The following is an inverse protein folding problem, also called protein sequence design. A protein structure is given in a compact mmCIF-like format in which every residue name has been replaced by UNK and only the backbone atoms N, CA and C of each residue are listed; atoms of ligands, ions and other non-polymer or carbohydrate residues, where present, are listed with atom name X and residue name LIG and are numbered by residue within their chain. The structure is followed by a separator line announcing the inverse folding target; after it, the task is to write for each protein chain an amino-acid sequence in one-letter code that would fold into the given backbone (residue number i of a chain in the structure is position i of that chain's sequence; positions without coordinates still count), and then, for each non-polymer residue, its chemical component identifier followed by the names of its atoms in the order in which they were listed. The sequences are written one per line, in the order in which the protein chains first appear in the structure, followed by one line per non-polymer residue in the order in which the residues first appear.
data_IF_763139230762
#
_entry.id   IF_763139230762
#
_cell.length_a   1.000
_cell.length_b   1.000
_cell.length_c   1.000
_cell.angle_alpha   90.00
_cell.angle_beta   90.00
_cell.angle_gamma   90.00
#
_symmetry.space_group_name_H-M   'P 1'
#
loop_
_entity.id
_entity.type
_entity.pdbx_description
1 polymer ?
#
# COMPACT_ATOMS: atom_id res chain seq x y z
N UNK A 1 17.64 -1.49 8.45
CA UNK A 1 16.12 -1.32 8.21
C UNK A 1 16.37 0.64 7.79
N UNK A 2 15.68 0.17 6.76
CA UNK A 2 15.40 1.99 5.78
C UNK A 2 14.45 2.39 6.32
N UNK A 3 14.30 3.95 5.95
CA UNK A 3 13.38 4.80 5.89
C UNK A 3 11.93 4.30 4.72
N UNK A 4 12.82 4.18 3.64
CA UNK A 4 11.45 3.52 2.47
C UNK A 4 11.90 2.39 1.82
N UNK A 5 13.30 1.16 2.34
CA UNK A 5 13.49 -0.16 1.96
C UNK A 5 13.65 -0.78 3.26
N UNK A 6 12.85 -1.65 3.30
CA UNK A 6 12.59 -2.61 4.74
C UNK A 6 12.36 -1.65 5.65
N UNK A 7 11.36 -0.62 5.78
CA UNK A 7 10.61 -0.40 6.65
C UNK A 7 10.75 -1.05 8.36
N UNK A 8 10.63 -1.13 9.40
CA UNK A 8 10.07 -1.40 10.60
C UNK A 8 8.82 -1.06 10.74
N UNK A 9 8.47 -1.87 12.04
CA UNK A 9 6.59 -2.05 11.99
C UNK A 9 6.18 -0.95 12.94
N UNK A 10 6.84 0.20 13.12
CA UNK A 10 6.66 0.84 14.30
C UNK A 10 5.19 1.29 13.64
N UNK A 11 4.83 1.79 12.07
CA UNK A 11 3.41 2.28 12.24
C UNK A 11 2.45 1.39 11.93
N UNK A 12 2.64 0.05 11.97
CA UNK A 12 1.35 -0.39 12.38
C UNK A 12 0.97 -0.98 13.59
N UNK A 13 2.21 -1.14 14.58
CA UNK A 13 2.10 -0.62 15.83
C UNK A 13 1.78 -0.06 16.48
N UNK A 14 1.72 1.55 15.90
CA UNK A 14 1.21 2.59 16.44
C UNK A 14 -0.13 2.13 16.63
N UNK A 15 -0.72 1.93 15.17
CA UNK A 15 -2.41 1.30 15.10
C UNK A 15 -2.94 0.12 16.12
N UNK A 16 -2.37 -1.20 16.09
CA UNK A 16 -2.67 -1.86 17.28
C UNK A 16 -3.32 -1.19 18.04
N UNK A 17 -1.90 -0.13 19.07
CA UNK A 17 -1.98 0.73 20.19
C UNK A 17 -3.49 1.44 20.27
N UNK A 18 -3.73 1.87 18.96
CA UNK A 18 -5.06 2.81 18.77
C UNK A 18 -6.15 2.25 20.41
N UNK A 19 -6.61 2.92 20.66
CA UNK A 19 -7.84 3.07 21.40
C UNK A 19 -8.98 2.17 20.97
N UNK A 20 -9.28 2.48 19.40
CA UNK A 20 -10.09 1.35 18.99
C UNK A 20 -9.08 0.82 17.17
N UNK A 21 -8.61 -0.25 17.58
CA UNK A 21 -8.53 -1.08 16.10
C UNK A 21 -9.36 -2.05 15.62
N UNK A 22 -9.53 -2.27 14.77
CA UNK A 22 -10.34 -3.01 14.43
C UNK A 22 -9.44 -4.00 13.33
N UNK A 23 -9.54 -5.51 13.16
CA UNK A 23 -8.26 -6.36 12.85
C UNK A 23 -8.88 -6.66 11.07
N UNK A 24 -7.85 -6.09 10.44
CA UNK A 24 -8.12 -6.34 8.77
C UNK A 24 -7.27 -6.85 8.21
N UNK A 25 -6.32 -7.69 9.14
CA UNK A 25 -5.35 -8.47 8.81
C UNK A 25 -5.67 -9.95 7.56
N UNK A 26 -7.09 -10.18 7.71
CA UNK A 26 -7.17 -11.01 6.51
C UNK A 26 -7.34 -10.71 5.37
N UNK A 27 -6.92 -9.35 5.15
CA UNK A 27 -6.77 -8.59 3.81
C UNK A 27 -5.16 -9.60 3.31
N UNK A 28 -4.44 -9.76 4.15
CA UNK A 28 -3.01 -10.56 3.98
C UNK A 28 -3.17 -11.45 3.44
N UNK A 29 -4.36 -12.35 3.66
CA UNK A 29 -4.39 -13.71 2.92
C UNK A 29 -4.78 -13.45 1.58
N UNK A 30 -5.39 -13.05 1.55
CA UNK A 30 -5.65 -12.11 -0.09
C UNK A 30 -4.48 -12.20 -0.98
N UNK A 31 -3.47 -10.76 -0.39
CA UNK A 31 -2.91 -10.76 -0.67
C UNK A 31 -1.36 -11.84 -1.01
N UNK A 32 -1.47 -12.93 0.15
CA UNK A 32 -0.32 -13.59 0.08
C UNK A 32 -1.04 -14.91 -1.07
N UNK A 33 -2.25 -15.08 -1.71
CA UNK A 33 -2.77 -15.78 -2.65
C UNK A 33 -2.22 -15.38 -3.69
N UNK A 34 -2.25 -14.06 -4.41
CA UNK A 34 -2.15 -12.96 -5.66
C UNK A 34 -0.39 -12.62 -5.57
N UNK A 35 0.36 -13.05 -4.26
CA UNK A 35 1.86 -12.97 -4.21
C UNK A 35 2.64 -13.56 -5.51
N UNK A 36 3.64 -13.25 -6.24
CA UNK A 36 3.99 -13.87 -7.52
C UNK A 36 3.73 -14.09 -8.62
N UNK A 37 2.44 -13.68 -8.95
CA UNK A 37 1.38 -14.02 -10.12
C UNK A 37 1.25 -13.02 -11.01
N UNK A 38 0.31 -12.85 -11.80
CA UNK A 38 -0.36 -12.09 -12.42
C UNK A 38 -1.21 -11.17 -12.04
N UNK A 39 -1.65 -11.42 -11.04
CA UNK A 39 -2.79 -10.48 -10.42
C UNK A 39 -1.96 -9.87 -9.18
N UNK A 40 -0.95 -10.14 -8.93
CA UNK A 40 0.01 -9.35 -8.10
C UNK A 40 0.34 -7.67 -7.93
N UNK A 41 -0.41 -7.13 -8.86
CA UNK A 41 -0.38 -5.82 -9.01
C UNK A 41 -2.22 -5.56 -8.66
N UNK A 42 -1.82 -4.31 -7.57
CA UNK A 42 -3.22 -3.61 -6.86
C UNK A 42 -3.22 -2.63 -6.46
N UNK A 43 -4.29 -1.77 -6.73
CA UNK A 43 -5.01 -0.83 -6.49
C UNK A 43 -6.22 -0.70 -5.92
N UNK A 44 -5.65 0.22 -4.82
CA UNK A 44 -7.00 0.32 -3.30
C UNK A 44 -7.36 1.38 -3.64
N UNK A 45 -8.43 2.06 -3.86
CA UNK A 45 -9.16 3.40 -4.32
C UNK A 45 -9.87 3.68 -3.25
N UNK A 46 -10.19 4.66 -2.44
CA UNK A 46 -10.88 5.30 -1.10
C UNK A 46 -11.09 6.27 -1.11
N UNK A 47 -12.14 7.23 -0.65
CA UNK A 47 -12.20 8.47 -0.01
C UNK A 47 -11.12 8.12 1.03
N UNK A 48 -10.53 9.47 1.72
CA UNK A 48 -10.03 9.95 3.01
C UNK A 48 -10.49 9.39 3.71
N UNK A 49 -9.46 9.06 4.87
CA UNK A 49 -10.28 8.72 6.44
C UNK A 49 -10.64 7.11 6.43
N UNK A 50 -10.43 6.49 5.21
CA UNK A 50 -11.06 4.98 4.79
C UNK A 50 -10.25 3.54 5.66
N UNK A 51 -8.76 4.46 5.96
CA UNK A 51 -7.77 3.34 6.44
C UNK A 51 -6.70 2.81 5.40
N UNK A 52 -6.73 4.00 4.40
CA UNK A 52 -5.73 3.23 3.45
C UNK A 52 -4.02 3.33 3.87
N UNK A 53 -3.50 3.97 4.18
CA UNK A 53 -2.24 4.13 5.50
C UNK A 53 -2.15 3.28 6.23
N UNK A 54 -3.24 2.47 7.17
CA UNK A 54 -3.27 1.64 8.02
C UNK A 54 -3.17 0.39 6.94
N UNK A 55 -3.78 0.75 6.03
CA UNK A 55 -3.62 -1.40 5.48
C UNK A 55 -1.82 -1.00 4.55
N UNK A 56 -1.31 0.16 4.04
CA UNK A 56 -0.47 0.14 3.57
C UNK A 56 0.93 -0.04 4.96
N UNK A 57 0.95 0.52 5.73
CA UNK A 57 1.44 -0.33 6.83
C UNK A 57 1.37 -1.09 7.79
N UNK A 58 0.03 -2.19 7.60
CA UNK A 58 0.17 -3.74 7.89
C UNK A 58 1.44 -4.48 6.90
N UNK A 59 0.54 -3.76 5.23
CA UNK A 59 1.46 -4.97 4.68
C UNK A 59 2.68 -4.62 4.58
N UNK A 60 3.73 -3.78 5.09
CA UNK A 60 4.66 -2.83 5.14
C UNK A 60 5.33 -4.33 6.47
N UNK A 61 4.57 -3.75 7.32
CA UNK A 61 5.34 -4.28 8.73
C UNK A 61 5.12 -6.05 8.76
N UNK A 62 3.91 -6.86 7.86
CA UNK A 62 3.91 -8.05 7.74
C UNK A 62 5.72 -8.53 6.74
N UNK A 63 5.49 -7.98 5.62
CA UNK A 63 6.40 -8.25 4.60
C UNK A 63 7.42 -8.06 4.73
N UNK A 64 7.78 -7.27 5.30
CA UNK A 64 9.52 -6.40 5.26
C UNK A 64 10.63 -6.99 6.19
N UNK A 65 11.16 -7.80 5.45
CA UNK A 65 12.62 -8.22 6.64
C UNK A 65 12.95 -7.31 7.52
N UNK A 66 13.00 -6.05 7.43
CA UNK A 66 13.52 -5.32 7.89
C UNK A 66 12.87 -5.44 9.61
N UNK A 67 11.85 -6.01 9.64
CA UNK A 67 11.04 -5.84 11.06
C UNK A 67 11.04 -7.59 11.53
N UNK A 68 10.59 -7.58 12.81
CA UNK A 68 10.32 -8.78 14.03
C UNK A 68 8.72 -8.44 14.32
N UNK A 69 7.88 -8.94 13.32
CA UNK A 69 6.44 -8.64 13.37
C UNK A 69 5.62 -10.29 13.79
N UNK A 70 6.23 -11.13 14.52
CA UNK A 70 5.76 -12.70 14.61
C UNK A 70 4.71 -12.06 15.62
N UNK A 71 5.24 -11.93 16.65
CA UNK A 71 4.36 -11.15 18.03
C UNK A 71 2.77 -10.70 17.73
N UNK A 72 3.05 -9.64 16.69
CA UNK A 72 2.21 -8.74 16.17
C UNK A 72 1.49 -9.00 15.60
N UNK A 73 1.24 -9.99 15.13
CA UNK A 73 0.26 -10.61 13.71
C UNK A 73 -0.52 -12.04 14.44
N UNK A 74 0.36 -12.65 15.47
CA UNK A 74 0.11 -13.94 16.00
C UNK A 74 -1.61 -13.81 16.27
N UNK A 75 -1.94 -13.33 17.10
CA UNK A 75 -3.32 -13.39 17.40
C UNK A 75 -4.36 -12.89 16.67
N UNK A 76 -3.62 -12.16 15.44
CA UNK A 76 -5.02 -11.38 14.72
C UNK A 76 -5.18 -12.31 13.56
N UNK A 77 -6.05 -12.18 12.20
CA UNK A 77 -6.74 -13.36 11.51
C UNK A 77 -5.82 -13.79 10.59
N UNK A 78 -4.39 -13.11 10.40
CA UNK A 78 -3.80 -13.72 9.35
C UNK A 78 -3.25 -14.70 10.38
N UNK A 79 -2.70 -14.67 11.66
CA UNK A 79 -2.22 -15.08 12.09
C UNK A 79 -2.44 -16.75 12.40
N UNK A 80 -3.59 -17.03 12.71
CA UNK A 80 -4.30 -18.46 12.06
C UNK A 80 -4.39 -18.74 11.22
N UNK A 81 -3.77 -18.30 9.92
CA UNK A 81 -3.68 -19.03 8.94
C UNK A 81 -2.38 -19.29 8.50
N UNK A 82 -2.44 -20.96 7.60
CA UNK A 82 -1.50 -21.75 7.52
C UNK A 82 0.05 -20.94 6.85
N UNK A 83 -0.71 -19.75 6.21
CA UNK A 83 0.72 -19.36 5.24
C UNK A 83 1.24 -18.46 6.04
N UNK A 84 0.75 -18.13 7.26
CA UNK A 84 1.38 -16.98 8.24
C UNK A 84 2.74 -16.86 8.39
N UNK A 85 2.95 -17.85 8.68
CA UNK A 85 5.02 -17.74 8.59
C UNK A 85 5.46 -17.74 7.70
N UNK A 86 5.30 -18.46 6.01
CA UNK A 86 5.89 -18.95 5.17
C UNK A 86 5.90 -16.98 4.27
N UNK A 87 5.43 -16.31 4.56
CA UNK A 87 5.24 -14.99 3.52
C UNK A 87 6.12 -13.78 5.19
N UNK A 88 5.71 -13.95 6.40
CA UNK A 88 5.93 -13.02 7.33
C UNK A 88 7.68 -12.78 7.29
N UNK A 89 7.72 -11.31 6.96
CA UNK A 89 9.11 -10.78 7.28
C UNK A 89 10.39 -11.37 6.42
N UNK A 90 9.83 -11.84 4.43
CA UNK A 90 10.52 -12.45 3.95
C UNK A 90 10.73 -11.70 2.84
N UNK A 91 10.22 -10.76 2.48
CA UNK A 91 10.35 -9.64 1.52
C UNK A 91 11.24 -8.59 1.58
N UNK A 92 11.75 -8.57 0.31
CA UNK A 92 12.45 -6.57 0.41
C UNK A 92 10.97 -5.87 0.04
N UNK A 93 10.77 -5.18 1.37
CA UNK A 93 9.68 -3.63 1.01
C UNK A 93 9.91 -2.67 0.77
N UNK A 94 9.65 -2.06 -0.69
CA UNK A 94 9.75 -0.57 -1.03
C UNK A 94 8.03 0.28 -0.28
N UNK A 95 8.48 0.86 0.35
CA UNK A 95 7.21 1.74 0.88
C UNK A 95 7.58 3.25 1.04
N UNK A 96 6.76 3.99 -0.19
CA UNK A 96 6.83 5.76 -0.53
C UNK A 96 5.44 5.87 0.07
N UNK A 97 5.58 6.94 0.34
CA UNK A 97 4.17 7.85 0.83
C UNK A 97 4.52 9.39 -0.41
N UNK A 98 3.68 9.12 -1.29
CA UNK A 98 3.80 10.64 -2.50
C UNK A 98 3.69 11.53 -1.72
N UNK A 99 2.77 11.47 -0.76
CA UNK A 99 2.78 12.90 -0.11
C UNK A 99 3.70 13.12 0.26
N UNK A 100 4.18 12.63 1.48
CA UNK A 100 5.70 13.28 2.13
C UNK A 100 6.30 13.52 1.43
N UNK A 101 6.91 12.73 0.08
CA UNK A 101 7.61 13.09 -0.76
C UNK A 101 7.32 14.79 -1.56
N UNK A 102 6.38 14.68 -1.95
CA UNK A 102 5.38 16.04 -2.13
C UNK A 102 5.98 17.39 -1.55
N UNK A 103 5.31 16.98 -0.25
CA UNK A 103 5.65 18.28 1.13
C UNK A 103 7.21 18.29 1.23
N UNK A 104 8.16 17.24 1.67
CA UNK A 104 9.29 17.71 1.25
C UNK A 104 10.31 18.05 0.66
N UNK A 105 9.73 17.86 -0.99
CA UNK A 105 10.47 18.72 -2.21
C UNK A 105 10.69 19.85 -2.51
N UNK A 106 11.79 20.55 -2.56
CA UNK A 106 11.79 22.05 -2.28
C UNK A 106 11.49 22.57 -3.83
N UNK A 107 11.75 21.87 -4.60
CA UNK A 107 11.25 22.00 -6.57
C UNK A 107 10.45 20.30 -6.82
N UNK A 108 9.20 21.14 -7.01
CA UNK A 108 8.21 19.78 -7.79
C UNK A 108 8.38 19.43 -8.71
N UNK A 109 9.26 20.33 -9.90
CA UNK A 109 9.74 18.98 -10.87
C UNK A 109 10.80 18.00 -10.46
N UNK A 110 11.20 18.13 -9.56
CA UNK A 110 12.33 17.13 -9.19
C UNK A 110 11.93 15.87 -8.47
N UNK A 111 10.50 15.84 -7.74
CA UNK A 111 10.20 15.01 -6.60
C UNK A 111 10.20 13.39 -7.49
N UNK A 112 10.18 12.97 -8.83
CA UNK A 112 10.76 12.14 -8.80
C UNK A 112 12.18 10.80 -9.05
N UNK A 113 12.77 12.34 -8.69
CA UNK A 113 14.17 12.63 -8.55
C UNK A 113 14.52 12.42 -7.60
N UNK A 114 13.68 12.90 -6.19
CA UNK A 114 13.94 12.95 -5.18
C UNK A 114 13.68 11.35 -4.62
N UNK A 115 12.20 10.82 -4.79
CA UNK A 115 12.03 9.87 -4.76
C UNK A 115 12.94 8.39 -5.28
N UNK A 116 13.35 8.36 -6.25
CA UNK A 116 14.53 7.60 -6.66
C UNK A 116 15.38 7.77 -6.06
N UNK A 117 15.94 8.74 -5.69
CA UNK A 117 17.55 8.80 -5.13
C UNK A 117 17.09 8.58 -3.77
N UNK A 118 16.38 8.90 -3.08
CA UNK A 118 16.20 8.60 -1.78
C UNK A 118 16.30 6.72 -1.64
N UNK A 119 15.28 6.21 -2.31
CA UNK A 119 15.36 4.65 -2.70
C UNK A 119 16.41 3.85 -2.98
N UNK A 120 17.23 4.46 -4.03
CA UNK A 120 18.23 4.01 -4.62
C UNK A 120 19.67 4.13 -3.49
N UNK A 121 19.36 5.63 -2.54
CA UNK A 121 20.85 5.29 -1.47
C UNK A 121 20.31 4.19 -0.36
N UNK A 122 18.98 4.09 0.17
CA UNK A 122 19.12 2.85 1.24
C UNK A 122 18.97 1.31 0.30
N UNK A 123 19.04 1.08 -1.18
CA UNK A 123 18.95 0.10 -1.61
C UNK A 123 20.89 0.04 -1.43
N UNK A 124 21.46 1.11 -2.27
CA UNK A 124 23.05 0.68 -2.55
C UNK A 124 23.47 0.01 -0.91
N UNK A 125 22.84 0.62 0.20
CA UNK A 125 23.30 0.26 1.89
C UNK A 125 22.91 -1.80 1.91
N UNK A 126 21.71 -2.12 1.48
CA UNK A 126 21.74 -2.56 1.51
C UNK A 126 22.30 -4.05 0.75
N UNK A 127 22.43 -3.72 -0.72
CA UNK A 127 23.12 -4.12 -1.72
C UNK A 127 24.26 -3.70 -2.64
N UNK A 128 25.23 -3.23 -1.54
CA UNK A 128 26.36 -2.57 -2.17
C UNK A 128 27.44 -3.27 -3.43
N UNK A 129 27.01 -4.66 -3.34
CA UNK A 129 27.67 -5.58 -4.64
C UNK A 129 26.82 -5.26 -5.99
N UNK A 130 25.41 -5.32 -5.79
CA UNK A 130 24.79 -5.58 -6.55
C UNK A 130 24.82 -4.14 -7.50
N UNK A 131 24.78 -2.45 -6.56
CA UNK A 131 24.72 -1.55 -7.32
C UNK A 131 25.53 -0.55 -7.41
N UNK A 132 25.87 0.37 -8.00
CA UNK A 132 26.56 1.17 -8.15
C UNK A 132 26.88 3.23 -8.03
N UNK A 133 26.89 4.01 -7.87
CA UNK A 133 26.84 5.20 -7.60
C UNK A 133 26.19 5.58 -9.00
N UNK A 134 26.39 4.92 -9.89
CA UNK A 134 25.83 5.41 -11.55
C UNK A 134 24.46 5.29 -12.05
N UNK A 135 23.74 4.48 -11.31
CA UNK A 135 22.43 3.93 -11.62
C UNK A 135 21.51 4.64 -10.90
N UNK A 136 20.94 5.48 -12.14
CA UNK A 136 20.31 6.05 -12.34
C UNK A 136 18.48 5.82 -12.20
N UNK A 137 18.08 4.87 -12.59
CA UNK A 137 16.82 4.33 -12.53
C UNK A 137 16.76 3.02 -11.40
N UNK A 138 15.69 3.06 -10.86
CA UNK A 138 15.04 2.65 -9.93
C UNK A 138 14.44 1.16 -10.60
N UNK A 139 14.16 0.96 -11.72
CA UNK A 139 13.68 -0.09 -12.31
C UNK A 139 14.90 -1.32 -13.04
N UNK A 140 16.07 -0.64 -12.97
CA UNK A 140 17.21 -1.26 -13.73
C UNK A 140 18.01 -1.63 -11.88
N UNK A 141 17.82 -1.06 -11.17
CA UNK A 141 18.66 -1.17 -9.63
C UNK A 141 17.70 -2.58 -9.16
N UNK A 142 16.47 -2.55 -9.24
CA UNK A 142 15.59 -3.46 -8.72
C UNK A 142 15.78 -5.05 -9.76
N UNK A 143 15.89 -4.64 -11.02
CA UNK A 143 16.23 -5.52 -12.08
C UNK A 143 17.65 -6.59 -11.71
N UNK A 144 18.75 -5.60 -11.18
CA UNK A 144 20.01 -5.79 -10.94
C UNK A 144 20.07 -7.11 -9.47
N UNK A 145 19.61 -6.28 -8.39
CA UNK A 145 19.46 -6.92 -7.49
C UNK A 145 18.36 -8.24 -7.85
N UNK A 146 17.89 -8.60 -8.15
CA UNK A 146 16.79 -9.65 -8.61
C UNK A 146 17.85 -10.39 -8.92
N UNK A 147 18.16 -10.13 -10.22
CA UNK A 147 19.21 -10.86 -11.18
C UNK A 147 20.76 -12.17 -9.98
N UNK A 148 21.19 -10.93 -9.08
CA UNK A 148 22.17 -11.47 -8.49
C UNK A 148 21.80 -11.98 -7.49
N UNK A 149 20.41 -11.53 -6.44
CA UNK A 149 20.32 -12.61 -5.45
C UNK A 149 19.27 -13.87 -5.51
N UNK A 150 18.72 -13.04 -6.42
CA UNK A 150 17.16 -13.92 -6.82
C UNK A 150 15.93 -13.28 -5.62
N UNK A 151 16.17 -12.23 -5.23
CA UNK A 151 15.51 -11.42 -4.21
C UNK A 151 14.45 -10.78 -5.48
N UNK A 152 13.06 -10.71 -4.53
CA UNK A 152 11.78 -9.96 -5.21
C UNK A 152 10.88 -9.07 -4.27
N UNK A 153 10.46 -8.11 -4.88
CA UNK A 153 10.33 -6.61 -3.72
C UNK A 153 8.84 -6.69 -3.53
N UNK A 154 8.31 -6.46 -2.54
CA UNK A 154 7.07 -6.19 -2.11
C UNK A 154 7.40 -4.44 -2.75
N UNK A 155 6.48 -3.30 -3.25
CA UNK A 155 7.07 -2.32 -3.77
C UNK A 155 5.21 -1.69 -3.69
N UNK A 156 5.15 -0.64 -2.31
CA UNK A 156 3.54 0.01 -1.18
C UNK A 156 4.12 1.35 -2.12
N UNK A 157 2.49 1.52 -2.39
CA UNK A 157 3.07 3.77 -2.77
C UNK A 157 1.30 3.88 -2.14
N UNK A 158 2.05 4.32 -0.57
CA UNK A 158 0.47 5.20 -0.47
C UNK A 158 0.36 6.79 -1.17
N UNK A 159 -0.72 6.90 -1.40
CA UNK A 159 -1.32 8.08 -1.96
C UNK A 159 -1.09 8.27 -2.96
N UNK A 160 -0.68 7.03 -3.95
CA UNK A 160 -0.41 7.34 -5.65
C UNK A 160 -0.59 8.40 -6.04
N UNK A 161 -1.68 8.89 -6.40
CA UNK A 161 -2.37 9.94 -7.01
C UNK A 161 -2.39 11.19 -6.52
N UNK A 162 -1.91 11.76 -5.58
CA UNK A 162 -1.77 13.28 -5.04
C UNK A 162 -0.75 13.92 -5.80
N UNK A 163 0.57 13.56 -6.75
CA UNK A 163 1.37 14.75 -7.86
C UNK A 163 -0.23 14.59 -9.00
N UNK A 164 -0.93 13.66 -9.32
CA UNK A 164 -1.68 14.22 -10.01
C UNK A 164 -2.74 14.97 -9.77
N UNK A 165 -3.45 15.14 -8.10
CA UNK A 165 -4.71 15.83 -8.07
C UNK A 165 -4.16 16.95 -7.46
N UNK A 166 -2.83 17.25 -6.55
CA UNK A 166 -2.47 18.52 -6.39
C UNK A 166 -1.66 19.15 -7.35
N UNK A 167 -1.32 18.17 -8.15
CA UNK A 167 -0.06 19.29 -9.17
C UNK A 167 -0.34 19.44 -10.55
N UNK A 168 -2.18 19.64 -10.43
CA UNK A 168 -3.10 19.66 -11.69
C UNK A 168 -2.67 20.46 -12.99
N UNK A 169 -2.19 21.56 -12.68
CA UNK A 169 -1.57 22.55 -13.80
C UNK A 169 -0.24 22.81 -13.88
N UNK A 170 0.30 21.58 -13.40
CA UNK A 170 1.60 21.22 -13.65
C UNK A 170 1.70 19.66 -14.60
N UNK A 171 1.62 20.12 -15.87
CA UNK A 171 1.46 18.76 -16.55
C UNK A 171 2.95 18.07 -17.08
N UNK A 172 3.93 19.03 -16.62
CA UNK A 172 5.25 18.01 -16.60
C UNK A 172 5.61 17.51 -15.85
N UNK A 173 5.62 17.69 -14.74
CA UNK A 173 5.43 17.10 -13.58
C UNK A 173 5.00 15.77 -12.92
N UNK A 174 3.47 15.56 -14.09
CA UNK A 174 1.95 14.92 -14.36
C UNK A 174 3.00 13.53 -14.85
N UNK A 175 3.45 14.08 -16.17
CA UNK A 175 3.84 12.95 -17.14
C UNK A 175 5.50 12.44 -17.04
N UNK A 176 6.15 13.57 -16.08
CA UNK A 176 7.56 12.69 -15.34
C UNK A 176 7.06 11.49 -14.26
N UNK A 177 6.04 12.00 -13.95
CA UNK A 177 5.44 10.98 -12.29
C UNK A 177 4.75 10.03 -13.19
N UNK A 178 4.31 9.84 -14.09
CA UNK A 178 3.32 8.59 -14.82
C UNK A 178 4.49 8.11 -15.68
N UNK A 179 5.46 8.66 -16.17
CA UNK A 179 6.51 7.63 -16.85
C UNK A 179 7.77 7.09 -15.76
N UNK A 180 7.78 7.94 -14.30
CA UNK A 180 7.58 7.04 -13.23
C UNK A 180 7.42 5.47 -13.00
N UNK A 181 5.55 5.76 -12.63
CA UNK A 181 5.57 4.70 -12.54
C UNK A 181 5.07 3.73 -13.71
N UNK A 182 5.04 4.06 -15.49
CA UNK A 182 5.28 3.13 -15.90
C UNK A 182 6.49 2.26 -16.07
N UNK A 183 7.55 3.29 -15.81
CA UNK A 183 8.92 2.32 -15.88
C UNK A 183 9.04 1.27 -14.84
N UNK A 184 7.96 1.74 -13.55
CA UNK A 184 8.89 0.59 -12.15
C UNK A 184 7.71 -0.33 -12.37
N UNK A 185 6.88 -0.39 -12.95
CA UNK A 185 5.73 -1.44 -13.15
C UNK A 185 4.91 -2.28 -14.39
N UNK A 186 5.07 -1.51 -15.73
CA UNK A 186 4.73 -2.19 -17.07
C UNK A 186 6.15 -2.71 -18.08
N UNK A 187 5.59 -3.53 -18.25
CA UNK A 187 6.54 -4.51 -19.50
C UNK A 187 6.96 -5.52 -18.46
N UNK A 188 7.93 -7.03 -19.81
CA UNK A 188 8.39 -7.64 -18.86
C UNK A 188 9.60 -7.67 -17.82
N UNK A 189 10.34 -6.81 -17.50
CA UNK A 189 10.79 -6.82 -16.64
C UNK A 189 10.75 -6.26 -15.67
N UNK A 190 9.26 -5.80 -14.45
CA UNK A 190 8.91 -5.34 -13.55
C UNK A 190 8.39 -6.73 -13.05
N UNK A 191 8.21 -7.66 -14.06
CA UNK A 191 6.89 -9.07 -13.55
C UNK A 191 8.37 -9.97 -12.99
N UNK A 192 9.48 -9.79 -13.38
CA UNK A 192 10.50 -10.51 -13.07
C UNK A 192 11.00 -10.03 -11.19
N UNK A 193 10.70 -8.68 -10.78
CA UNK A 193 11.20 -8.72 -9.45
C UNK A 193 10.48 -8.17 -8.29
N UNK A 194 9.19 -7.68 -9.22
CA UNK A 194 7.89 -7.30 -8.34
C UNK A 194 7.53 -8.96 -7.59
N UNK A 195 7.11 -8.88 -6.33
CA UNK A 195 6.19 -9.81 -6.26
C UNK A 195 5.49 -9.88 -5.56
N UNK A 196 4.50 -8.39 -5.49
CA UNK A 196 3.66 -7.96 -4.80
C UNK A 196 3.79 -5.95 -5.38
N UNK A 197 2.70 -5.31 -5.87
CA UNK A 197 2.82 -4.18 -5.81
C UNK A 197 1.64 -3.40 -5.44
N UNK A 198 1.44 -2.89 -4.37
CA UNK A 198 0.03 -2.03 -3.63
C UNK A 198 -0.17 -0.92 -4.38
N UNK A 199 -0.83 -0.26 -4.38
CA UNK A 199 -1.21 1.18 -4.53
C UNK A 199 -1.98 1.69 -3.78
N UNK A 200 -2.12 2.66 -3.65
CA UNK A 200 -3.54 3.19 -2.48
C UNK A 200 -3.31 4.56 -2.35
N UNK A 201 -4.75 5.27 -3.17
CA UNK A 201 -5.28 6.37 -3.43
C UNK A 201 -6.40 6.87 -3.29
N UNK A 202 -7.20 7.78 -3.85
CA UNK A 202 -8.39 8.39 -3.65
C UNK A 202 -8.96 8.10 -5.17
N UNK A 203 -8.21 9.03 -6.22
CA UNK A 203 -8.36 8.65 -7.33
C UNK A 203 -8.55 6.91 -8.30
N UNK A 204 -9.63 6.53 -8.92
CA UNK A 204 -9.43 5.03 -9.69
C UNK A 204 -8.07 5.92 -10.98
N UNK A 205 -7.42 4.45 -11.44
CA UNK A 205 -6.64 4.59 -12.20
C UNK A 205 -7.24 4.95 -13.61
N UNK A 206 -8.30 4.27 -13.79
CA UNK A 206 -9.31 3.72 -15.24
C UNK A 206 -9.89 5.23 -15.30
N UNK A 207 -9.69 6.61 -14.23
CA UNK A 207 -10.38 7.46 -14.74
C UNK A 207 -9.42 8.76 -15.47
N UNK A 208 -7.76 8.77 -14.65
CA UNK A 208 -6.68 8.96 -15.31
C UNK A 208 -6.27 9.06 -16.57
N UNK A 209 -5.25 10.12 -17.25
CA UNK A 209 -4.50 9.77 -18.47
C UNK A 209 -3.36 8.64 -18.20
N UNK A 210 -3.61 7.99 -16.78
CA UNK A 210 -2.53 6.97 -16.70
C UNK A 210 -3.01 5.79 -16.72
N UNK A 211 -3.85 5.60 -17.50
CA UNK A 211 -4.63 4.15 -17.65
C UNK A 211 -3.84 3.45 -18.59
N UNK A 212 -3.17 3.77 -19.53
CA UNK A 212 -2.15 3.38 -20.05
C UNK A 212 -0.75 2.85 -19.64
N UNK A 213 -0.40 3.37 -18.93
CA UNK A 213 0.91 3.08 -17.86
C UNK A 213 0.40 2.69 -16.67
N UNK A 214 -0.13 2.06 -15.67
CA UNK A 214 -1.06 0.81 -14.73
C UNK A 214 -2.04 0.23 -15.48
N UNK A 215 -2.56 -0.32 -16.34
CA UNK A 215 -3.34 -1.14 -17.14
C UNK A 215 -3.36 -2.52 -16.75
N UNK A 216 -1.88 -3.02 -15.95
CA UNK A 216 -1.94 -4.18 -15.49
C UNK A 216 -2.38 -4.18 -14.05
N UNK A 217 -3.10 -3.12 -13.30
CA UNK A 217 -3.34 -3.06 -12.08
C UNK A 217 -4.77 -3.59 -11.94
N UNK A 218 -5.07 -4.42 -11.06
CA UNK A 218 -6.24 -4.61 -10.51
C UNK A 218 -7.30 -3.77 -9.52
N UNK A 219 -7.76 -2.97 -10.17
CA UNK A 219 -8.40 -2.01 -9.63
C UNK A 219 -9.68 -1.98 -8.51
N UNK A 220 -9.29 -1.59 -7.65
CA UNK A 220 -10.65 -2.15 -6.40
C UNK A 220 -10.70 -0.74 -5.58
N UNK A 221 -11.96 -0.14 -6.30
CA UNK A 221 -12.73 1.13 -6.00
C UNK A 221 -14.17 1.25 -5.43
N UNK A 222 -14.65 1.95 -4.73
CA UNK A 222 -16.09 2.52 -4.43
C UNK A 222 -16.94 1.64 -5.22
N UNK A 223 -16.92 1.80 -6.43
CA UNK A 223 -17.54 1.41 -7.38
C UNK A 223 -17.70 -0.08 -7.51
N UNK A 224 -16.47 -0.86 -7.79
CA UNK A 224 -15.99 -1.84 -7.60
C UNK A 224 -14.87 -2.56 -7.00
N UNK A 225 -15.55 -2.49 -5.46
CA UNK A 225 -14.55 -2.68 -4.34
C UNK A 225 -14.27 -4.72 -4.80
N UNK A 226 -14.74 -5.56 -5.10
CA UNK A 226 -14.86 -6.99 -5.15
C UNK A 226 -14.25 -7.30 -3.74
N UNK A 227 -13.14 -8.01 -3.74
CA UNK A 227 -12.72 -9.21 -2.47
C UNK A 227 -12.14 -8.17 -1.57
N UNK A 228 -11.76 -6.74 -2.10
CA UNK A 228 -11.16 -5.71 -1.36
C UNK A 228 -12.40 -4.94 -0.19
N UNK A 229 -13.60 -5.01 -0.64
CA UNK A 229 -14.79 -4.48 0.31
C UNK A 229 -14.42 -4.56 1.75
N UNK A 230 -14.56 -5.58 2.25
CA UNK A 230 -13.74 -5.39 3.64
C UNK A 230 -12.93 -5.19 4.41
N UNK A 231 -12.20 -4.85 3.57
CA UNK A 231 -10.64 -4.73 4.59
C UNK A 231 -10.32 -3.41 4.24
N UNK A 232 -10.92 -2.06 3.51
CA UNK A 232 -10.15 -0.59 3.91
C UNK A 232 -12.33 -0.10 3.80
N UNK A 233 -12.02 0.15 5.31
CA UNK A 233 -13.78 0.95 5.98
C UNK A 233 -13.74 -0.50 7.30
N UNK A 234 -14.96 0.49 8.07
CA UNK A 234 -15.38 -0.81 8.92
C UNK A 234 -17.11 -1.25 8.36
N UNK A 235 -16.92 -2.84 8.24
CA UNK A 235 -18.05 -3.21 7.83
C UNK A 235 -19.16 -3.40 9.04
N UNK A 236 -20.03 -3.46 8.54
CA UNK A 236 -21.62 -3.92 9.31
C UNK A 236 -21.61 -4.13 10.49
N UNK A 237 -20.94 -5.87 10.19
CA UNK A 237 -20.38 -6.24 11.33
C UNK A 237 -19.64 -5.89 12.26
N UNK A 238 -18.68 -5.42 12.07
CA UNK A 238 -17.54 -4.39 12.95
C UNK A 238 -18.06 -3.47 13.72
N UNK A 239 -18.92 -2.70 13.13
CA UNK A 239 -19.83 -1.55 13.40
C UNK A 239 -20.20 -1.83 14.75
N UNK A 240 -21.65 -3.21 14.80
CA UNK A 240 -22.10 -4.13 15.32
C UNK A 240 -21.55 -3.90 16.58
N UNK A 241 -20.18 -5.01 16.43
CA UNK A 241 -19.29 -5.30 17.56
C UNK A 241 -18.91 -3.57 18.38
N UNK A 242 -18.33 -2.83 17.51
CA UNK A 242 -17.91 -1.28 18.62
C UNK A 242 -19.23 -1.10 19.19
N UNK A 243 -20.36 -1.17 18.76
CA UNK A 243 -21.48 -0.58 19.33
C UNK A 243 -21.68 -0.86 20.57
N UNK A 244 -22.08 -2.28 21.06
CA UNK A 244 -21.55 -3.17 21.66
C UNK A 244 -21.02 -2.89 22.66
N UNK A 245 -19.74 -3.08 22.56
CA UNK A 245 -18.29 -2.89 23.00
C UNK A 245 -18.24 -1.61 23.43
N UNK A 246 -18.85 -0.34 23.01
CA UNK A 246 -18.41 1.06 23.80
C UNK A 246 -20.32 1.29 24.30
N UNK A 247 -21.11 0.46 24.35
CA UNK A 247 -22.39 0.85 24.86
C UNK A 247 -23.38 1.65 24.27
N UNK A 248 -22.82 1.72 22.72
CA UNK A 248 -23.70 2.63 22.06
C UNK A 248 -25.16 2.30 21.12
N UNK A 249 -25.53 2.55 20.50
CA UNK A 249 -26.96 2.17 19.98
C UNK A 249 -26.55 2.07 18.73
N UNK A 250 -26.62 1.30 17.81
CA UNK A 250 -26.71 0.58 16.80
C UNK A 250 -27.11 1.17 15.34
N UNK A 251 -28.44 1.32 16.20
CA UNK A 251 -29.46 2.06 15.24
C UNK A 251 -29.66 3.62 14.90
N UNK A 252 -28.77 4.05 16.02
CA UNK A 252 -28.30 5.50 15.92
C UNK A 252 -27.53 5.80 15.04
N UNK A 253 -26.52 5.32 15.56
CA UNK A 253 -25.37 5.09 14.49
C UNK A 253 -25.38 4.92 12.95
N UNK A 254 -26.07 3.93 12.58
CA UNK A 254 -26.53 3.51 11.41
C UNK A 254 -27.39 4.75 10.80
N UNK A 255 -28.03 5.18 11.32
CA UNK A 255 -29.02 6.42 10.91
C UNK A 255 -28.42 8.12 11.12
N UNK A 256 -27.20 8.08 11.64
CA UNK A 256 -26.22 9.48 11.89
C UNK A 256 -24.91 9.13 10.46
N UNK A 257 -24.84 8.02 10.41
CA UNK A 257 -23.40 7.72 9.41
C UNK A 257 -23.55 6.33 8.07
N UNK A 258 -25.23 6.56 7.48
CA UNK A 258 -25.85 5.40 6.54
C UNK A 258 -24.67 4.62 5.68
N UNK A 259 -23.54 4.87 5.81
CA UNK A 259 -22.06 4.10 4.79
C UNK A 259 -22.55 4.20 3.45
N UNK A 260 -21.69 3.16 3.07
CA UNK A 260 -21.86 2.59 1.74
C UNK A 260 -22.17 1.10 1.27
N UNK A 261 -22.60 0.85 0.31
CA UNK A 261 -22.87 -0.16 -0.13
C UNK A 261 -21.63 -0.53 -1.16
N UNK A 262 -21.24 -1.56 -0.81
CA UNK A 262 -19.87 -2.10 -1.93
C UNK A 262 -20.05 -3.32 -2.19
N UNK A 263 -20.52 -3.96 -3.26
CA UNK A 263 -21.05 -5.12 -3.55
C UNK A 263 -22.36 -5.32 -2.74
N UNK A 264 -21.65 -6.88 -1.83
CA UNK A 264 -23.04 -7.30 -0.32
C UNK A 264 -22.57 -6.51 0.43
N UNK A 265 -21.32 -6.06 0.95
CA UNK A 265 -20.97 -5.01 2.25
C UNK A 265 -21.71 -3.35 2.36
N UNK A 266 -22.09 -3.57 3.41
CA UNK A 266 -22.77 -2.17 3.96
C UNK A 266 -21.27 -1.82 4.76
N UNK A 267 -20.44 -0.39 4.35
CA UNK A 267 -18.73 -0.16 4.64
C UNK A 267 -19.23 1.60 5.41
N UNK A 268 -18.38 1.63 6.28
CA UNK A 268 -18.33 3.13 7.35
C UNK A 268 -17.09 2.88 6.78
N UNK A 269 -17.26 4.94 7.07
CA UNK A 269 -15.99 5.44 7.14
C UNK A 269 -15.33 5.55 8.44
N UNK A 270 -13.78 4.58 9.04
CA UNK A 270 -13.97 4.04 10.34
C UNK A 270 -13.74 5.94 11.03
N UNK A 271 -13.17 6.94 10.49
CA UNK A 271 -13.14 7.78 11.33
C UNK A 271 -14.76 8.71 12.03
N UNK A 272 -15.93 8.59 10.97
CA UNK A 272 -17.12 8.84 11.61
C UNK A 272 -17.77 7.93 12.96
N UNK A 273 -17.01 6.72 12.74
CA UNK A 273 -17.52 5.75 13.75
C UNK A 273 -17.07 5.95 14.82
N UNK A 274 -15.64 6.35 15.10
CA UNK A 274 -14.68 6.29 15.86
C UNK A 274 -14.67 8.21 16.85
N UNK A 275 -15.41 8.54 16.30
CA UNK A 275 -15.46 10.04 16.44
C UNK A 275 -17.07 10.26 17.88
#
# INVERSE_FOLDING_TARGET
MGRFVNPDNSAFQAALNSRIYVDKTGMIEYMNRVLETTDAYICNSRPRRFGKSYAANMLAAYYSKGADSEKMFSDLSIGKTQDFKKYLNKYDVIHIDIQWFLENCEDKNKVVQFITKSVLDELREIYPECLVLQDGSLSDALSRVKNQTGQKFVIIIDEWDVLIRDEAQNQAVQENYINFLRGLFKGTEPTKYIALAYLTGILPIKKMKTQSALNNFDEFTMLSAGNMAPYVGFTESEVKMLAKKYHQNYEKVKRWYDGYLLNEHQIYNPREIVV
#
